data_IF_000741764156
#
_entry.id   IF_000741764156
#
_cell.length_a   1.000
_cell.length_b   1.000
_cell.length_c   1.000
_cell.angle_alpha   90.00
_cell.angle_beta   90.00
_cell.angle_gamma   90.00
#
_symmetry.space_group_name_H-M   'P 1'
#
loop_
_entity.id
_entity.type
_entity.pdbx_description
1 polymer ?
#
# COMPACT_ATOMS: atom_id res chain seq x y z
N UNK A 1 -11.00 -11.17 15.42
CA UNK A 1 -11.18 -9.67 15.54
C UNK A 1 -12.70 -9.61 15.20
N UNK A 2 -13.08 -9.55 13.86
CA UNK A 2 -14.29 -9.82 13.24
C UNK A 2 -15.45 -10.24 14.10
N UNK A 3 -15.55 -11.47 14.29
CA UNK A 3 -16.61 -12.43 15.12
C UNK A 3 -16.83 -11.85 16.37
N UNK A 4 -15.40 -11.41 17.15
CA UNK A 4 -15.04 -10.86 18.24
C UNK A 4 -15.88 -9.48 18.66
N UNK A 5 -15.55 -9.28 17.53
CA UNK A 5 -16.64 -7.96 17.63
C UNK A 5 -17.76 -7.64 17.00
N UNK A 6 -18.51 -8.53 16.99
CA UNK A 6 -20.04 -8.93 16.58
C UNK A 6 -20.32 -8.72 15.50
N UNK A 7 -19.24 -8.94 14.45
CA UNK A 7 -19.81 -8.79 13.09
C UNK A 7 -19.96 -10.21 12.65
N UNK A 8 -20.99 -9.94 11.31
CA UNK A 8 -21.52 -11.49 11.56
C UNK A 8 -22.78 -11.20 10.00
N UNK A 9 -23.11 -11.91 9.76
CA UNK A 9 -24.39 -12.26 8.61
C UNK A 9 -25.03 -11.24 8.52
N UNK A 10 -25.54 -10.66 7.25
CA UNK A 10 -25.69 -9.53 6.69
C UNK A 10 -25.21 -7.86 7.08
N UNK A 11 -23.99 -7.76 7.38
CA UNK A 11 -23.04 -6.66 7.67
C UNK A 11 -22.69 -6.39 6.84
N UNK A 12 -21.91 -5.28 6.72
CA UNK A 12 -20.71 -4.75 5.26
C UNK A 12 -19.73 -4.92 6.26
N UNK A 13 -18.28 -5.33 5.82
CA UNK A 13 -17.22 -4.34 6.26
C UNK A 13 -17.01 -3.64 5.19
N UNK A 14 -16.26 -2.72 5.46
CA UNK A 14 -15.45 -1.91 4.33
C UNK A 14 -13.72 -2.17 4.66
N UNK A 15 -13.16 -2.54 3.21
CA UNK A 15 -12.02 -3.22 3.45
C UNK A 15 -11.20 -2.73 2.60
N UNK A 16 -9.53 -2.17 1.67
CA UNK A 16 -9.18 -1.97 0.90
C UNK A 16 -8.93 -2.73 -0.34
N UNK A 17 -9.08 -2.40 -1.63
CA UNK A 17 -9.15 -3.08 -3.10
C UNK A 17 -7.40 -3.41 -3.15
N UNK A 18 -6.69 -2.66 -2.45
CA UNK A 18 -5.22 -2.56 -2.82
C UNK A 18 -4.30 -3.59 -2.12
N UNK A 19 -4.20 -5.00 -1.72
CA UNK A 19 -3.59 -5.59 -1.12
C UNK A 19 -4.56 -6.32 -0.05
N UNK A 20 -3.53 -7.11 0.78
CA UNK A 20 -4.31 -8.04 2.16
C UNK A 20 -6.04 -8.87 1.70
N UNK A 21 -5.70 -9.66 0.38
CA UNK A 21 -6.99 -10.89 0.19
C UNK A 21 -7.41 -11.05 1.53
N UNK A 22 -6.42 -11.85 2.09
CA UNK A 22 -7.09 -12.59 3.29
C UNK A 22 -7.73 -12.05 4.23
N UNK A 23 -7.74 -10.39 4.23
CA UNK A 23 -9.09 -9.39 5.26
C UNK A 23 -10.37 -9.74 4.77
N UNK A 24 -10.29 -9.93 3.21
CA UNK A 24 -11.71 -10.14 2.49
C UNK A 24 -12.08 -11.44 2.88
N UNK A 25 -11.14 -12.47 2.69
CA UNK A 25 -11.87 -13.31 3.18
C UNK A 25 -12.30 -14.05 4.72
N UNK A 26 -11.80 -13.28 5.54
CA UNK A 26 -11.91 -13.34 6.82
C UNK A 26 -13.19 -12.62 6.97
N UNK A 27 -13.57 -11.39 6.33
CA UNK A 27 -14.74 -10.85 6.10
C UNK A 27 -15.95 -12.14 5.84
N UNK A 28 -15.90 -12.55 4.40
CA UNK A 28 -16.51 -13.84 3.89
C UNK A 28 -16.92 -15.08 5.32
N UNK A 29 -15.55 -14.82 5.57
CA UNK A 29 -15.70 -16.63 6.58
C UNK A 29 -16.20 -16.13 7.50
N UNK A 30 -17.05 -14.91 8.08
CA UNK A 30 -17.75 -14.55 9.16
C UNK A 30 -19.00 -14.41 8.98
N UNK A 31 -19.23 -14.37 7.46
CA UNK A 31 -20.82 -14.18 6.88
C UNK A 31 -20.87 -13.11 6.05
N UNK A 32 -20.07 -11.91 6.57
CA UNK A 32 -19.86 -10.44 6.02
C UNK A 32 -19.88 -10.62 4.45
N UNK A 33 -20.11 -8.84 4.17
CA UNK A 33 -19.83 -8.67 2.99
C UNK A 33 -19.06 -7.68 2.92
N UNK A 34 -17.28 -8.42 2.00
CA UNK A 34 -16.44 -6.97 1.81
C UNK A 34 -17.35 -5.86 1.13
N UNK A 35 -17.09 -4.73 1.45
CA UNK A 35 -17.10 -3.66 0.31
C UNK A 35 -15.99 -2.81 0.39
N UNK A 36 -15.36 -2.91 -0.85
CA UNK A 36 -14.35 -2.62 -1.19
C UNK A 36 -14.48 -1.07 -1.64
N UNK A 37 -13.33 -0.19 -0.80
CA UNK A 37 -13.09 1.10 -0.66
C UNK A 37 -12.05 1.54 -1.01
N UNK A 38 -11.50 3.05 -2.22
CA UNK A 38 -10.49 3.38 -2.89
C UNK A 38 -9.45 3.68 -1.21
N UNK A 39 -7.88 3.48 -1.84
CA UNK A 39 -6.99 3.84 -1.31
C UNK A 39 -6.29 5.34 -1.90
N UNK A 40 -5.74 5.97 -0.28
CA UNK A 40 -5.03 7.13 -0.71
C UNK A 40 -3.76 6.82 -1.83
N UNK A 41 -3.71 7.82 -2.36
CA UNK A 41 -2.56 7.56 -3.59
C UNK A 41 -1.14 7.75 -2.78
N UNK A 42 -1.01 8.97 -1.92
CA UNK A 42 0.58 8.36 -0.94
C UNK A 42 0.93 7.99 -0.43
N UNK A 43 0.00 7.53 0.47
CA UNK A 43 0.38 6.23 1.82
C UNK A 43 -0.52 5.31 1.36
N UNK A 44 -0.95 4.53 0.33
CA UNK A 44 -1.27 3.46 0.09
C UNK A 44 -2.44 2.47 0.90
N UNK A 45 -3.27 3.20 2.43
CA UNK A 45 -3.99 3.15 3.11
C UNK A 45 -5.23 3.35 2.83
N UNK A 46 -6.44 2.75 3.45
CA UNK A 46 -7.76 3.33 2.99
C UNK A 46 -8.03 4.52 3.40
N UNK A 47 -8.84 4.98 1.88
CA UNK A 47 -9.19 6.75 2.60
C UNK A 47 -10.44 6.68 2.75
N UNK A 48 -10.34 7.60 3.51
CA UNK A 48 -11.18 8.11 4.32
C UNK A 48 -12.37 9.13 3.54
N UNK A 49 -12.19 9.32 2.74
CA UNK A 49 -13.12 10.02 2.23
C UNK A 49 -13.94 8.83 1.04
N UNK A 50 -13.02 8.04 0.69
CA UNK A 50 -13.58 6.32 -0.28
C UNK A 50 -15.00 6.33 0.55
N UNK A 51 -14.23 5.75 1.66
CA UNK A 51 -14.67 4.98 3.17
C UNK A 51 -16.04 5.34 3.40
N UNK A 52 -16.08 6.65 3.41
CA UNK A 52 -17.33 7.75 3.46
C UNK A 52 -18.15 7.62 2.78
N UNK A 53 -17.92 7.76 1.82
CA UNK A 53 -18.91 7.52 0.11
C UNK A 53 -19.52 6.06 0.09
N UNK A 54 -18.32 4.88 1.00
CA UNK A 54 -18.94 3.65 0.46
C UNK A 54 -20.09 2.79 1.86
N UNK A 55 -20.43 3.79 3.11
CA UNK A 55 -20.55 3.45 3.90
C UNK A 55 -22.26 3.57 3.97
N UNK A 56 -23.06 2.55 4.42
CA UNK A 56 -24.23 2.10 4.17
C UNK A 56 -24.87 1.96 5.37
N UNK A 57 -26.05 1.70 5.70
CA UNK A 57 -27.01 1.52 6.72
C UNK A 57 -26.18 0.24 6.90
N UNK A 58 -25.66 -1.15 6.58
CA UNK A 58 -25.29 -2.23 6.73
C UNK A 58 -23.99 -2.10 7.26
N UNK A 59 -23.12 -1.06 7.29
CA UNK A 59 -21.76 -1.10 7.15
C UNK A 59 -21.93 -1.12 8.68
N UNK A 60 -20.93 -2.31 9.29
CA UNK A 60 -20.81 -2.32 11.10
C UNK A 60 -18.99 -2.10 11.40
N UNK A 61 -18.35 -2.45 10.11
CA UNK A 61 -16.93 -1.77 10.42
C UNK A 61 -16.16 -1.75 9.17
N UNK A 62 -15.50 -1.42 9.54
CA UNK A 62 -13.91 -0.81 8.63
C UNK A 62 -12.76 -1.75 9.04
N UNK A 63 -12.51 -2.03 8.44
CA UNK A 63 -10.68 -3.01 8.51
C UNK A 63 -9.60 -2.52 7.74
N UNK A 64 -8.98 -1.74 8.96
CA UNK A 64 -7.37 -0.64 8.60
C UNK A 64 -6.36 -1.36 8.28
N UNK A 65 -5.97 -1.01 7.36
CA UNK A 65 -4.49 -2.11 7.04
C UNK A 65 -3.45 -0.66 6.74
N UNK A 66 -2.36 -0.51 7.75
CA UNK A 66 -1.82 0.61 7.61
C UNK A 66 -0.37 -0.26 6.88
N UNK A 67 -0.27 0.41 5.40
CA UNK A 67 0.58 -0.37 4.07
C UNK A 67 2.11 0.49 4.51
N UNK A 68 3.13 -0.23 4.00
CA UNK A 68 4.38 -0.16 4.01
C UNK A 68 5.60 0.42 4.90
N UNK A 69 4.77 0.88 6.25
CA UNK A 69 4.83 1.61 7.07
C UNK A 69 4.39 3.11 7.38
N UNK A 70 3.50 3.57 6.55
CA UNK A 70 2.75 4.79 7.04
C UNK A 70 1.75 3.94 8.09
N UNK A 71 1.96 4.45 9.02
CA UNK A 71 1.20 4.15 10.70
C UNK A 71 0.37 5.30 10.59
N UNK A 72 0.28 6.68 9.90
CA UNK A 72 -0.56 7.19 9.77
C UNK A 72 -1.71 7.71 9.55
N UNK A 73 -2.50 6.48 8.92
CA UNK A 73 -3.60 6.42 7.62
C UNK A 73 -4.60 6.09 8.41
N UNK A 74 -4.41 5.54 9.64
CA UNK A 74 -5.11 4.95 10.59
C UNK A 74 -6.39 6.29 11.36
N UNK A 75 -5.87 7.37 11.53
CA UNK A 75 -6.29 8.78 12.55
C UNK A 75 -7.49 9.11 11.75
N UNK A 76 -7.55 9.19 10.12
CA UNK A 76 -9.05 10.11 9.62
C UNK A 76 -10.09 9.03 9.56
N UNK A 77 -9.98 7.28 9.38
CA UNK A 77 -10.28 6.30 9.77
C UNK A 77 -11.17 5.88 11.16
N UNK A 78 -10.13 6.28 12.15
CA UNK A 78 -10.66 6.26 13.59
C UNK A 78 -11.55 7.85 14.03
N UNK A 79 -11.10 8.43 13.22
CA UNK A 79 -12.24 10.07 13.82
C UNK A 79 -13.54 9.62 12.58
N UNK A 80 -13.59 9.21 11.52
CA UNK A 80 -14.68 9.12 10.79
C UNK A 80 -15.40 7.74 11.50
N UNK A 81 -15.13 6.94 12.01
CA UNK A 81 -15.46 6.13 12.95
C UNK A 81 -16.46 6.31 13.85
N UNK A 82 -15.58 6.99 14.65
CA UNK A 82 -16.26 8.16 15.81
C UNK A 82 -17.25 8.62 15.46
N UNK A 83 -17.44 9.19 14.07
CA UNK A 83 -18.31 10.15 13.85
C UNK A 83 -19.58 9.75 13.42
N UNK A 84 -19.54 8.40 12.44
CA UNK A 84 -20.16 7.77 12.29
C UNK A 84 -20.95 6.02 13.15
N UNK A 85 -20.88 6.21 14.43
CA UNK A 85 -20.57 4.88 14.98
C UNK A 85 -20.02 3.55 14.29
N UNK A 86 -19.26 3.72 13.72
CA UNK A 86 -18.18 2.61 13.04
C UNK A 86 -17.34 1.94 13.95
N UNK A 87 -16.86 0.66 14.10
CA UNK A 87 -16.02 0.09 14.19
C UNK A 87 -14.84 -0.18 13.39
N UNK A 88 -13.33 0.78 13.76
CA UNK A 88 -12.58 0.65 13.25
C UNK A 88 -11.82 -0.52 14.07
N UNK A 89 -11.65 -1.44 12.83
CA UNK A 89 -10.07 -1.97 13.51
C UNK A 89 -8.65 -2.10 12.76
N UNK A 90 -8.37 -2.18 13.54
CA UNK A 90 -6.77 -2.36 12.79
C UNK A 90 -5.85 -4.02 12.90
N UNK A 91 -5.42 -4.00 11.46
CA UNK A 91 -4.92 -5.33 10.65
C UNK A 91 -3.27 -4.85 10.52
N UNK A 92 -2.70 -5.48 11.30
CA UNK A 92 -1.11 -5.29 11.07
C UNK A 92 -0.76 -6.89 10.42
N UNK A 93 0.16 -7.15 9.52
CA UNK A 93 0.62 -7.95 8.41
C UNK A 93 1.69 -8.39 9.63
N UNK A 94 2.54 -7.75 9.96
CA UNK A 94 3.86 -7.78 11.01
C UNK A 94 3.44 -7.57 12.53
N UNK A 95 4.53 -8.70 13.10
CA UNK A 95 4.90 -7.71 14.51
C UNK A 95 5.34 -6.41 15.04
N UNK A 96 5.08 -5.89 15.79
CA UNK A 96 5.58 -4.58 15.95
C UNK A 96 7.50 -4.26 15.86
N UNK A 97 8.05 -4.15 14.75
CA UNK A 97 9.36 -3.64 14.24
C UNK A 97 10.05 -3.12 15.38
N UNK A 98 11.57 -3.48 15.72
CA UNK A 98 12.13 -3.40 16.94
C UNK A 98 12.68 -1.53 16.28
N UNK A 99 12.86 -0.94 17.39
CA UNK A 99 13.25 0.21 16.97
C UNK A 99 14.60 0.90 16.34
N UNK A 100 15.64 -0.81 16.69
CA UNK A 100 16.59 0.08 16.07
C UNK A 100 16.42 -0.18 14.04
N UNK A 101 16.13 -1.29 13.86
CA UNK A 101 15.52 -1.89 12.52
C UNK A 101 14.94 -0.95 11.60
N UNK A 102 14.00 -0.22 12.89
CA UNK A 102 13.69 0.90 11.90
C UNK A 102 14.32 2.10 11.83
N UNK A 103 14.89 2.54 12.87
CA UNK A 103 15.95 4.18 12.77
C UNK A 103 16.61 3.15 11.46
N UNK A 104 17.30 2.27 11.13
CA UNK A 104 18.59 1.73 10.20
C UNK A 104 17.99 2.34 8.88
N UNK A 105 16.48 1.64 9.05
CA UNK A 105 15.79 2.21 7.21
C UNK A 105 15.23 3.22 7.13
N UNK A 106 14.98 4.08 8.12
CA UNK A 106 14.63 4.96 8.07
C UNK A 106 15.99 6.71 7.57
N UNK A 107 17.47 5.60 7.71
CA UNK A 107 18.29 6.30 7.63
C UNK A 107 18.82 6.04 6.13
N UNK A 108 18.23 4.36 5.80
CA UNK A 108 18.87 4.56 4.18
C UNK A 108 17.67 5.16 3.66
N UNK A 109 16.37 5.05 3.72
CA UNK A 109 15.15 5.47 3.22
C UNK A 109 15.45 7.57 2.89
N UNK A 110 15.72 8.21 3.85
CA UNK A 110 16.74 9.64 3.96
C UNK A 110 17.64 9.64 2.71
N UNK A 111 18.34 8.54 2.57
CA UNK A 111 19.83 8.68 1.46
C UNK A 111 18.81 8.50 0.61
N UNK A 112 18.16 7.87 0.23
CA UNK A 112 17.40 7.49 -0.89
C UNK A 112 16.52 8.49 -1.78
N UNK A 113 15.68 9.62 -1.00
CA UNK A 113 14.76 10.74 -0.64
C UNK A 113 15.87 11.66 -1.20
N UNK A 114 16.64 11.71 -0.92
CA UNK A 114 17.98 12.91 -1.75
C UNK A 114 18.56 12.76 -2.73
N UNK A 115 18.46 11.00 -3.51
CA UNK A 115 18.96 10.80 -4.39
C UNK A 115 18.54 10.53 -5.66
N UNK A 116 17.11 9.52 -5.05
CA UNK A 116 16.32 9.41 -6.59
C UNK A 116 15.59 10.57 -6.74
N UNK A 117 15.82 10.24 -8.40
CA UNK A 117 15.37 11.45 -9.35
C UNK A 117 14.86 10.78 -10.55
N UNK A 118 14.94 9.33 -10.68
CA UNK A 118 14.07 8.50 -11.81
C UNK A 118 12.66 7.87 -11.31
N UNK A 119 12.45 8.31 -10.15
CA UNK A 119 11.28 7.72 -9.55
C UNK A 119 10.52 8.46 -8.43
N UNK A 120 9.17 8.48 -8.60
CA UNK A 120 8.68 9.20 -7.23
C UNK A 120 8.85 8.60 -6.16
N UNK A 121 9.73 9.28 -4.88
CA UNK A 121 9.94 8.18 -3.64
C UNK A 121 8.49 8.72 -3.04
N UNK A 122 8.32 7.95 -2.08
CA UNK A 122 7.58 7.84 -0.68
C UNK A 122 7.44 9.06 -0.03
N UNK A 123 6.13 9.79 0.07
CA UNK A 123 5.77 10.82 0.57
C UNK A 123 6.61 10.45 2.38
N UNK A 124 7.72 11.60 2.79
CA UNK A 124 8.03 11.58 3.83
C UNK A 124 6.98 12.02 5.08
N UNK A 125 6.76 10.64 6.35
CA UNK A 125 5.68 11.45 7.30
C UNK A 125 6.07 10.86 8.16
N UNK A 126 5.81 11.90 9.37
CA UNK A 126 6.00 11.31 10.62
C UNK A 126 5.98 10.16 11.08
N UNK A 127 6.75 9.25 11.84
CA UNK A 127 6.40 7.99 12.23
C UNK A 127 6.32 6.64 11.09
N UNK A 128 6.80 7.37 9.70
CA UNK A 128 6.91 5.86 8.69
C UNK A 128 8.14 4.73 8.89
N UNK A 129 7.42 3.64 8.93
CA UNK A 129 8.23 3.07 9.64
C UNK A 129 9.50 2.32 8.50
N UNK A 130 9.10 2.38 7.06
CA UNK A 130 9.48 2.14 6.17
C UNK A 130 10.03 0.77 5.94
N UNK A 131 8.54 -0.23 6.11
CA UNK A 131 9.04 -1.59 6.10
C UNK A 131 9.32 -2.08 4.55
N UNK A 132 8.48 -0.76 3.91
CA UNK A 132 9.21 -1.53 2.22
C UNK A 132 9.39 -0.05 1.67
N UNK A 133 10.66 0.42 0.67
CA UNK A 133 10.41 1.61 0.48
C UNK A 133 9.77 2.07 -1.02
N UNK A 134 8.75 2.05 -1.00
CA UNK A 134 7.77 1.49 -2.13
C UNK A 134 7.86 3.27 -3.18
N UNK A 135 8.40 2.71 -4.28
CA UNK A 135 8.20 4.25 -5.43
C UNK A 135 7.25 3.99 -6.39
N UNK A 136 6.75 5.29 -7.14
CA UNK A 136 6.05 4.76 -8.16
C UNK A 136 7.27 5.06 -9.63
N UNK A 137 7.00 3.87 -10.51
CA UNK A 137 7.81 4.04 -11.69
C UNK A 137 6.92 4.83 -12.32
N UNK A 138 7.60 5.85 -13.16
CA UNK A 138 7.07 6.98 -14.34
C UNK A 138 6.92 5.97 -15.41
N UNK A 139 5.74 6.75 -16.64
CA UNK A 139 5.65 6.05 -17.74
C UNK A 139 3.83 5.75 -17.48
N UNK A 140 3.52 4.87 -18.41
CA UNK A 140 2.29 4.84 -18.47
C UNK A 140 1.43 3.22 -17.56
N UNK A 141 1.82 3.16 -16.47
CA UNK A 141 1.91 1.96 -15.67
C UNK A 141 2.37 0.44 -16.13
N UNK A 142 1.47 -0.11 -16.32
CA UNK A 142 1.95 -1.74 -17.14
C UNK A 142 2.00 -1.10 -18.80
N UNK A 143 2.97 -2.02 -19.30
CA UNK A 143 4.19 -2.89 -19.06
C UNK A 143 5.60 -2.07 -18.67
N UNK A 144 5.01 -0.64 -18.56
CA UNK A 144 6.57 -0.22 -18.06
C UNK A 144 7.42 -0.77 -16.92
N UNK A 145 6.20 -0.15 -15.66
CA UNK A 145 6.96 -0.90 -14.47
C UNK A 145 7.71 -2.07 -14.17
N UNK A 146 6.88 -3.25 -15.26
CA UNK A 146 7.34 -4.41 -14.89
C UNK A 146 8.40 -4.24 -15.83
N UNK A 147 8.86 -3.92 -16.94
CA UNK A 147 10.60 -3.81 -17.61
C UNK A 147 11.11 -3.39 -16.79
N UNK A 148 10.96 -2.02 -16.07
CA UNK A 148 11.79 -1.37 -14.95
C UNK A 148 12.30 -2.35 -14.38
N UNK A 149 11.20 -2.73 -13.22
CA UNK A 149 11.39 -3.41 -12.49
C UNK A 149 12.49 -4.71 -12.84
N UNK A 150 12.60 -5.32 -14.13
CA UNK A 150 13.48 -6.77 -14.56
C UNK A 150 14.75 -5.51 -15.23
N UNK A 151 14.62 -4.64 -15.31
CA UNK A 151 15.70 -3.86 -15.35
C UNK A 151 16.56 -3.43 -14.49
N UNK A 152 15.92 -2.80 -12.80
CA UNK A 152 16.64 -3.20 -11.94
C UNK A 152 17.29 -4.27 -11.17
N UNK A 153 16.38 -4.95 -11.42
CA UNK A 153 16.99 -6.61 -10.91
C UNK A 153 18.17 -7.17 -11.93
N UNK A 154 18.29 -6.85 -13.22
CA UNK A 154 19.33 -7.18 -13.83
C UNK A 154 20.79 -6.72 -13.16
N UNK A 155 20.59 -5.24 -12.90
CA UNK A 155 21.18 -4.50 -12.58
C UNK A 155 21.78 -4.87 -10.79
N UNK A 156 21.34 -6.31 -10.13
CA UNK A 156 21.61 -6.45 -8.90
C UNK A 156 21.12 -5.61 -7.98
N UNK A 157 19.64 -4.82 -8.05
CA UNK A 157 19.05 -4.35 -7.06
C UNK A 157 17.60 -5.21 -7.09
N UNK A 158 17.55 -5.28 -5.65
CA UNK A 158 16.30 -6.27 -4.95
C UNK A 158 15.41 -5.49 -5.15
N UNK A 159 14.07 -5.79 -5.43
CA UNK A 159 13.25 -5.15 -5.28
C UNK A 159 11.31 -5.92 -6.12
N UNK A 160 10.64 -5.68 -5.61
CA UNK A 160 9.15 -6.25 -6.00
C UNK A 160 7.94 -5.87 -5.90
N UNK A 161 6.93 -6.16 -6.81
CA UNK A 161 5.85 -5.66 -7.05
C UNK A 161 4.86 -5.52 -5.84
N UNK A 162 4.55 -5.20 -4.71
CA UNK A 162 3.69 -5.31 -3.67
C UNK A 162 2.41 -6.22 -4.08
N UNK A 163 1.76 -5.28 -4.87
CA UNK A 163 0.06 -5.58 -5.19
C UNK A 163 0.27 -5.78 -6.49
N UNK A 164 -0.17 -6.66 -7.27
CA UNK A 164 0.20 -7.32 -8.70
C UNK A 164 -1.33 -6.82 -9.19
N UNK A 165 -2.14 -7.00 -8.13
CA UNK A 165 -4.06 -7.55 -8.56
C UNK A 165 -5.05 -6.54 -8.24
N UNK A 166 -5.35 -5.70 -7.70
CA UNK A 166 -6.16 -5.43 -6.55
C UNK A 166 -7.40 -5.99 -6.80
N UNK A 167 -7.92 -6.21 -5.17
CA UNK A 167 -8.30 -7.49 -4.86
C UNK A 167 -9.98 -7.68 -5.45
N UNK A 168 -10.45 -6.08 -5.78
CA UNK A 168 -11.82 -6.30 -6.41
C UNK A 168 -12.02 -6.70 -8.10
N UNK A 169 -10.63 -6.86 -8.77
CA UNK A 169 -10.37 -7.39 -10.16
C UNK A 169 -9.83 -8.77 -9.99
N UNK A 170 -9.68 -9.57 -9.29
CA UNK A 170 -9.58 -11.13 -8.60
C UNK A 170 -10.59 -11.65 -9.33
N UNK A 171 -10.94 -13.09 -9.09
CA UNK A 171 -11.82 -13.74 -9.77
C UNK A 171 -12.64 -13.63 -8.65
N UNK A 172 -12.48 -14.06 -7.16
CA UNK A 172 -13.28 -14.93 -6.09
C UNK A 172 -14.14 -13.49 -5.22
N UNK A 173 -13.71 -12.36 -6.25
CA UNK A 173 -13.77 -11.01 -5.22
C UNK A 173 -14.10 -9.98 -6.82
N UNK A 174 -14.46 -10.20 -8.12
CA UNK A 174 -14.74 -9.47 -9.28
C UNK A 174 -15.99 -8.41 -9.05
N UNK A 175 -15.77 -6.97 -8.84
CA UNK A 175 -16.74 -6.14 -8.57
C UNK A 175 -16.41 -4.94 -9.69
N UNK A 176 -17.55 -4.67 -10.52
CA UNK A 176 -18.05 -4.00 -11.48
C UNK A 176 -17.75 -2.61 -11.00
N UNK A 177 -16.68 -1.88 -10.53
CA UNK A 177 -16.69 -0.57 -9.30
C UNK A 177 -15.62 0.35 -9.93
N UNK A 178 -15.10 1.00 -9.96
CA UNK A 178 -13.81 2.11 -10.35
C UNK A 178 -13.40 2.18 -9.16
N UNK A 179 -12.32 2.11 -8.81
CA UNK A 179 -10.66 2.38 -7.66
C UNK A 179 -9.77 3.27 -8.20
N UNK A 180 -9.42 4.20 -9.44
CA UNK A 180 -8.46 4.32 -9.44
C UNK A 180 -7.19 4.40 -8.90
N UNK A 181 -7.72 5.24 -7.77
CA UNK A 181 -5.50 5.21 -7.45
C UNK A 181 -5.24 3.37 -6.80
N UNK A 182 -6.15 2.34 -6.04
CA UNK A 182 -5.71 0.90 -6.29
C UNK A 182 -5.35 0.84 -7.49
N UNK A 183 -5.98 0.58 -8.90
CA UNK A 183 -5.65 0.21 -9.87
C UNK A 183 -4.19 0.54 -10.09
N UNK A 184 -4.11 2.60 -10.47
CA UNK A 184 -2.91 3.04 -10.63
C UNK A 184 -1.59 2.92 -9.67
N UNK A 185 -1.84 2.55 -8.33
CA UNK A 185 -0.52 1.49 -7.67
C UNK A 185 -0.39 0.60 -7.67
N UNK A 186 -1.41 -0.55 -8.27
CA UNK A 186 -0.92 -1.72 -8.74
C UNK A 186 0.15 -1.69 -10.01
N UNK A 187 -0.54 -1.03 -10.82
CA UNK A 187 0.50 -0.39 -12.34
C UNK A 187 1.51 0.12 -12.04
N UNK A 188 1.74 1.09 -11.06
CA UNK A 188 2.81 2.14 -10.96
C UNK A 188 4.08 1.42 -9.72
N UNK A 189 3.69 0.72 -8.69
CA UNK A 189 4.21 0.79 -7.51
C UNK A 189 5.69 -0.44 -7.89
N UNK A 190 6.96 -0.25 -7.23
CA UNK A 190 7.38 -1.05 -7.25
C UNK A 190 8.59 -0.63 -5.57
N UNK A 191 8.46 -2.10 -4.92
CA UNK A 191 9.14 -2.11 -3.31
C UNK A 191 10.03 -1.94 -3.82
N UNK A 192 11.37 -1.44 -2.95
CA UNK A 192 12.81 -1.21 -3.13
C UNK A 192 13.12 -1.90 -1.78
N UNK A 193 14.55 -2.48 -1.39
CA UNK A 193 14.61 -2.93 0.26
C UNK A 193 15.18 -1.86 0.76
N UNK A 194 14.88 -1.78 1.83
CA UNK A 194 15.82 -0.68 2.60
C UNK A 194 16.20 -1.47 3.92
N UNK A 195 16.16 -2.45 3.66
CA UNK A 195 16.66 -3.78 5.00
C UNK A 195 18.18 -3.25 5.65
N UNK A 196 17.42 -3.84 7.03
CA UNK A 196 19.44 -3.31 7.17
C UNK A 196 20.76 -4.16 7.35
N UNK A 197 20.77 -4.80 6.40
CA UNK A 197 21.73 -5.19 5.44
C UNK A 197 22.50 -4.18 4.50
N UNK A 198 21.66 -3.54 4.13
CA UNK A 198 22.35 -2.69 2.91
C UNK A 198 23.51 -1.76 3.09
N UNK A 199 24.74 -2.00 2.66
CA UNK A 199 25.99 -1.37 2.44
C UNK A 199 25.59 -0.13 1.67
N UNK A 200 26.78 1.07 2.11
CA UNK A 200 26.11 2.52 1.43
C UNK A 200 26.64 1.95 -0.60
N UNK A 201 27.37 0.73 -0.94
CA UNK A 201 27.75 0.32 -1.94
C UNK A 201 26.20 -0.28 -3.17
N UNK A 202 25.30 -0.76 -1.58
CA UNK A 202 23.83 -1.27 -2.09
C UNK A 202 23.09 -0.05 -2.15
N UNK A 203 22.61 0.49 -1.19
CA UNK A 203 22.28 2.10 -1.36
C UNK A 203 22.77 3.09 -2.76
N UNK A 204 23.42 3.09 -3.32
CA UNK A 204 24.59 3.56 -4.35
C UNK A 204 24.04 2.65 -5.74
N UNK A 205 23.78 1.73 -5.97
CA UNK A 205 23.49 0.31 -6.64
C UNK A 205 22.23 0.80 -7.36
N UNK A 206 21.36 1.47 -5.61
CA UNK A 206 19.85 1.01 -6.10
C UNK A 206 19.96 2.72 -6.78
N UNK A 207 20.19 3.94 -6.26
CA UNK A 207 20.33 4.86 -6.60
C UNK A 207 20.60 5.23 -8.44
N UNK A 208 21.81 4.72 -8.61
CA UNK A 208 22.15 4.73 -10.22
C UNK A 208 21.19 3.69 -11.13
N UNK A 209 21.02 2.57 -10.34
CA UNK A 209 19.87 1.87 -11.04
C UNK A 209 18.78 2.41 -11.87
N UNK A 210 17.71 3.12 -10.76
CA UNK A 210 16.58 3.51 -10.59
C UNK A 210 16.56 5.06 -11.77
N UNK A 211 18.30 5.91 -11.15
CA UNK A 211 17.94 7.70 -12.37
C UNK A 211 18.33 7.23 -13.49
N UNK A 212 19.04 6.31 -13.89
CA UNK A 212 19.30 5.74 -15.20
C UNK A 212 18.15 5.14 -16.13
N UNK A 213 17.44 4.66 -15.43
CA UNK A 213 16.04 4.22 -16.34
C UNK A 213 15.03 4.75 -16.29
N UNK A 214 14.51 6.00 -15.54
CA UNK A 214 13.51 7.18 -15.21
C UNK A 214 13.84 7.69 -16.04
N UNK A 215 15.13 8.33 -16.31
CA UNK A 215 15.14 9.22 -17.41
C UNK A 215 14.64 8.54 -19.42
N UNK A 216 14.07 7.43 -19.06
CA UNK A 216 13.76 6.41 -20.26
C UNK A 216 12.17 6.72 -20.57
N UNK A 217 11.58 6.59 -19.13
CA UNK A 217 9.99 6.36 -19.26
C UNK A 217 9.69 8.04 -19.11
N UNK A 218 9.19 8.69 -20.11
CA UNK A 218 8.20 10.11 -20.03
C UNK A 218 7.01 9.48 -20.31
N UNK A 219 5.66 10.49 -19.70
CA UNK A 219 4.31 9.76 -19.95
C UNK A 219 4.43 10.10 -21.38
N UNK A 220 3.74 8.84 -22.48
CA UNK A 220 3.36 9.52 -23.82
C UNK A 220 2.04 10.65 -23.55
N UNK A 221 2.40 11.32 -23.21
CA UNK A 221 1.42 12.78 -24.30
C UNK A 221 0.19 11.91 -25.08
#
# INVERSE_FOLDING_TARGET
MLKSAGVGAGDEVIVSAYGNIEVAEAVLAVGALPVFADIDGATYCLDAVAVEAAVTSRTAAIVAVPRFGYLAGLRPLQELGRRRGLLVLEHREEATPEPRAVAQRQVHAAYLDRRLTGVRTPEACAGHTYQQYVVRVPGNGRPDRDAFARAVRRRGVECEVPVKTPVHRLAAFRREICLPEAEHAADETLALSVGGSLSRRDLQRVVSACNALGGLLQPAF
#
